data_IF_521682216620
#
_entry.id   IF_521682216620
#
_cell.length_a   1.000
_cell.length_b   1.000
_cell.length_c   1.000
_cell.angle_alpha   90.00
_cell.angle_beta   90.00
_cell.angle_gamma   90.00
#
_symmetry.space_group_name_H-M   'P 1'
#
loop_
_entity.id
_entity.type
_entity.pdbx_description
1 polymer ?
#
# COMPACT_ATOMS: atom_id res chain seq x y z
N UNK A 1 -22.21 -32.35 -6.31
CA UNK A 1 -22.31 -31.05 -6.75
C UNK A 1 -22.59 -30.32 -5.72
N UNK A 2 -20.98 -29.47 -4.95
CA UNK A 2 -21.19 -29.30 -4.23
C UNK A 2 -22.20 -27.87 -3.08
N UNK A 3 -23.06 -28.66 -2.55
CA UNK A 3 -24.30 -27.60 -1.68
C UNK A 3 -23.55 -26.53 -0.80
N UNK A 4 -22.23 -27.67 -0.23
CA UNK A 4 -21.72 -26.76 0.78
C UNK A 4 -21.34 -25.17 1.10
N UNK A 5 -20.50 -25.05 -0.37
CA UNK A 5 -20.24 -23.82 -0.37
C UNK A 5 -21.56 -22.94 -0.88
N UNK A 6 -22.26 -23.05 -1.19
CA UNK A 6 -23.99 -22.43 -1.23
C UNK A 6 -24.53 -22.07 -0.51
N UNK A 7 -24.45 -23.09 0.61
CA UNK A 7 -25.31 -23.15 1.65
C UNK A 7 -24.29 -22.58 3.06
N UNK A 8 -23.26 -22.58 3.06
CA UNK A 8 -22.26 -21.47 3.95
C UNK A 8 -22.45 -20.21 3.33
N UNK A 9 -21.98 -19.99 1.91
CA UNK A 9 -22.05 -18.40 2.03
C UNK A 9 -23.73 -17.72 1.69
N UNK A 10 -24.49 -18.31 1.50
CA UNK A 10 -26.10 -17.92 1.88
C UNK A 10 -26.34 -17.58 3.79
N UNK A 11 -26.25 -19.03 4.47
CA UNK A 11 -26.06 -18.52 5.80
C UNK A 11 -25.30 -18.04 6.81
N UNK A 12 -24.32 -18.27 6.13
CA UNK A 12 -22.77 -17.93 7.01
C UNK A 12 -22.40 -19.06 8.40
N UNK A 13 -23.53 -19.77 8.67
CA UNK A 13 -23.34 -20.74 9.51
C UNK A 13 -22.60 -21.70 10.14
N UNK A 14 -22.25 -21.79 11.06
CA UNK A 14 -21.26 -23.32 10.99
C UNK A 14 -22.01 -24.41 11.23
N UNK A 15 -21.78 -26.22 10.66
CA UNK A 15 -22.45 -26.87 10.68
C UNK A 15 -22.81 -27.18 12.12
N UNK A 16 -22.34 -26.86 13.30
CA UNK A 16 -22.68 -26.99 14.12
C UNK A 16 -24.21 -26.09 14.82
N UNK A 17 -23.77 -24.94 14.06
CA UNK A 17 -25.10 -24.10 14.38
C UNK A 17 -26.42 -23.80 13.59
N UNK A 18 -26.11 -24.78 12.29
CA UNK A 18 -26.95 -25.21 11.60
C UNK A 18 -27.88 -26.43 12.17
N UNK A 19 -26.92 -27.44 12.35
CA UNK A 19 -27.64 -28.54 12.61
C UNK A 19 -28.69 -28.08 14.30
N UNK A 20 -28.20 -27.31 14.88
CA UNK A 20 -28.62 -26.86 15.86
C UNK A 20 -30.05 -26.08 15.95
N UNK A 21 -29.92 -25.46 14.77
CA UNK A 21 -31.19 -24.63 14.65
C UNK A 21 -32.20 -25.26 14.13
N UNK A 22 -31.66 -26.63 13.32
CA UNK A 22 -32.68 -27.22 12.51
C UNK A 22 -33.04 -28.55 13.33
N UNK A 23 -32.69 -28.56 14.87
CA UNK A 23 -32.69 -29.68 15.57
C UNK A 23 -32.46 -31.15 14.80
N UNK A 24 -31.61 -31.24 14.57
CA UNK A 24 -30.55 -32.35 13.55
C UNK A 24 -29.19 -32.64 14.22
N UNK A 25 -28.70 -33.56 14.21
CA UNK A 25 -27.64 -33.99 14.71
C UNK A 25 -26.47 -33.25 13.13
N UNK A 26 -25.37 -32.88 13.52
CA UNK A 26 -24.02 -31.99 12.70
C UNK A 26 -23.72 -33.24 11.46
N UNK A 27 -23.52 -34.56 12.17
CA UNK A 27 -23.76 -35.97 10.78
C UNK A 27 -24.66 -35.92 10.35
N UNK A 28 -26.03 -35.63 10.37
CA UNK A 28 -27.03 -35.80 9.38
C UNK A 28 -26.89 -34.30 8.64
N UNK A 29 -26.46 -33.28 8.99
CA UNK A 29 -26.05 -31.80 8.28
C UNK A 29 -25.07 -32.01 7.03
N UNK A 30 -24.25 -32.46 7.98
CA UNK A 30 -22.56 -32.77 6.74
C UNK A 30 -23.24 -34.05 5.94
N UNK A 31 -24.07 -34.76 6.26
CA UNK A 31 -24.68 -35.87 5.18
C UNK A 31 -25.35 -34.91 4.15
N UNK A 32 -26.54 -34.54 4.47
CA UNK A 32 -27.28 -33.32 3.40
C UNK A 32 -26.63 -32.43 2.45
N UNK A 33 -25.64 -31.66 3.42
CA UNK A 33 -24.96 -30.72 2.06
C UNK A 33 -23.99 -31.63 1.48
N UNK A 34 -23.40 -32.43 1.63
CA UNK A 34 -22.75 -33.31 0.29
C UNK A 34 -23.29 -34.51 0.07
N UNK A 35 -24.71 -34.23 0.32
CA UNK A 35 -25.91 -34.85 -0.88
C UNK A 35 -26.18 -36.25 -0.55
N UNK A 36 -25.88 -37.24 0.44
CA UNK A 36 -25.48 -38.31 0.75
C UNK A 36 -27.17 -39.22 1.92
N UNK A 37 -27.50 -37.72 2.15
CA UNK A 37 -28.58 -38.01 2.87
C UNK A 37 -29.53 -36.86 2.57
N UNK A 38 -30.73 -36.67 2.88
CA UNK A 38 -32.09 -36.15 2.78
C UNK A 38 -32.14 -35.99 4.07
N UNK A 39 -32.66 -34.70 4.34
CA UNK A 39 -33.25 -33.84 5.74
C UNK A 39 -34.45 -34.66 6.22
N UNK A 40 -34.78 -34.42 7.64
CA UNK A 40 -36.18 -34.99 7.93
C UNK A 40 -37.30 -33.93 7.48
N UNK A 41 -38.21 -34.65 7.03
CA UNK A 41 -39.31 -33.38 6.84
C UNK A 41 -38.97 -31.96 7.88
N UNK A 42 -39.81 -31.94 8.62
CA UNK A 42 -40.05 -30.62 9.54
C UNK A 42 -38.06 -29.78 9.55
N UNK A 43 -37.16 -30.49 9.85
CA UNK A 43 -35.59 -29.88 9.35
C UNK A 43 -35.61 -29.15 7.81
N UNK A 44 -35.94 -29.83 6.91
CA UNK A 44 -36.12 -29.14 5.25
C UNK A 44 -37.07 -27.97 5.33
N UNK A 45 -38.12 -28.11 6.36
CA UNK A 45 -39.54 -27.08 6.16
C UNK A 45 -38.96 -25.47 6.98
N UNK A 46 -38.17 -26.03 8.20
CA UNK A 46 -37.42 -25.27 8.60
C UNK A 46 -36.29 -24.24 8.02
N UNK A 47 -35.68 -24.92 7.14
CA UNK A 47 -34.27 -24.23 6.42
C UNK A 47 -35.09 -24.08 4.94
N UNK A 48 -35.75 -24.22 4.99
CA UNK A 48 -36.75 -23.57 3.41
C UNK A 48 -37.47 -22.16 4.19
N UNK A 49 -37.68 -21.85 5.37
CA UNK A 49 -38.23 -20.92 6.49
C UNK A 49 -37.10 -19.96 6.35
N UNK A 50 -36.46 -20.20 6.96
CA UNK A 50 -34.57 -19.41 6.67
C UNK A 50 -34.36 -19.27 5.52
N UNK A 51 -33.73 -19.76 4.67
CA UNK A 51 -33.55 -19.42 3.14
C UNK A 51 -34.63 -18.39 2.94
N UNK A 52 -35.94 -18.20 2.87
CA UNK A 52 -36.51 -17.57 2.63
C UNK A 52 -37.12 -16.22 3.31
N UNK A 53 -36.80 -16.15 4.55
CA UNK A 53 -36.09 -14.99 5.28
C UNK A 53 -34.92 -14.00 4.87
N UNK A 54 -34.17 -15.02 5.07
CA UNK A 54 -32.43 -14.51 5.00
C UNK A 54 -32.64 -13.77 3.39
N UNK A 55 -33.17 -14.46 2.31
CA UNK A 55 -33.28 -13.87 0.87
C UNK A 55 -34.42 -12.36 0.94
N UNK A 56 -35.30 -12.43 1.61
CA UNK A 56 -36.18 -11.45 1.70
C UNK A 56 -35.79 -9.99 2.40
N UNK A 57 -34.53 -10.31 3.58
CA UNK A 57 -33.87 -9.10 4.28
C UNK A 57 -33.01 -8.58 2.91
N UNK A 58 -33.61 -7.19 2.81
CA UNK A 58 -33.11 -6.10 1.86
C UNK A 58 -32.02 -5.50 2.67
N UNK A 59 -31.97 -5.16 3.72
CA UNK A 59 -31.25 -4.27 4.77
C UNK A 59 -30.39 -5.37 5.76
N UNK A 60 -29.09 -4.89 5.43
CA UNK A 60 -27.88 -5.39 6.29
C UNK A 60 -28.22 -4.98 7.52
N UNK A 61 -28.02 -6.34 8.57
CA UNK A 61 -28.49 -6.21 10.16
C UNK A 61 -28.04 -4.59 10.87
N UNK A 62 -28.14 -4.23 11.86
CA UNK A 62 -27.58 -2.89 12.36
C UNK A 62 -26.22 -3.55 13.26
N UNK A 63 -25.81 -4.45 13.46
CA UNK A 63 -24.30 -4.94 13.21
C UNK A 63 -23.96 -4.75 12.67
N UNK A 64 -24.00 -5.46 11.42
CA UNK A 64 -23.55 -5.16 10.02
C UNK A 64 -22.95 -3.91 9.43
N UNK A 65 -23.84 -3.13 9.85
CA UNK A 65 -23.93 -1.32 9.02
C UNK A 65 -23.31 -1.51 10.30
N UNK A 66 -23.00 -1.30 11.45
CA UNK A 66 -21.94 -0.54 12.19
C UNK A 66 -20.36 -0.89 12.26
N UNK A 67 -20.45 -2.18 11.92
CA UNK A 67 -19.45 -2.79 11.44
C UNK A 67 -18.61 -1.99 10.61
N UNK A 68 -19.05 -2.04 9.23
CA UNK A 68 -18.98 -1.65 7.78
C UNK A 68 -18.68 -0.26 7.87
N UNK A 69 -19.42 0.56 8.32
CA UNK A 69 -18.83 2.13 9.07
C UNK A 69 -17.62 1.97 9.84
N UNK A 70 -17.45 1.40 10.86
CA UNK A 70 -16.30 1.46 11.38
C UNK A 70 -14.61 1.37 10.94
N UNK A 71 -15.17 -0.05 9.90
CA UNK A 71 -14.22 -0.50 8.94
C UNK A 71 -13.74 0.49 7.84
N UNK A 72 -14.85 1.24 7.74
CA UNK A 72 -14.73 2.55 6.34
C UNK A 72 -13.90 3.50 6.63
N UNK A 73 -14.08 3.62 8.28
CA UNK A 73 -13.66 4.99 8.78
C UNK A 73 -12.23 4.95 9.24
N UNK A 74 -11.88 3.57 9.53
CA UNK A 74 -10.32 2.90 10.28
C UNK A 74 -9.83 3.04 8.75
N UNK A 75 -10.80 2.68 7.14
CA UNK A 75 -9.74 2.68 6.14
C UNK A 75 -9.24 4.35 6.24
N UNK A 76 -9.98 5.14 5.97
CA UNK A 76 -10.18 6.37 5.63
C UNK A 76 -9.05 7.08 6.33
N UNK A 77 -8.70 7.01 7.90
CA UNK A 77 -7.95 7.40 8.23
C UNK A 77 -6.80 7.05 8.18
N UNK A 78 -6.30 5.15 8.09
CA UNK A 78 -5.29 5.12 7.78
C UNK A 78 -4.21 5.36 6.32
N UNK A 79 -5.45 5.57 5.03
CA UNK A 79 -5.46 6.06 3.74
C UNK A 79 -4.61 7.84 4.03
N UNK A 80 -5.24 8.32 5.22
CA UNK A 80 -4.59 9.20 5.14
C UNK A 80 -3.13 9.62 5.65
N UNK A 81 -3.55 8.74 6.91
CA UNK A 81 -1.86 8.55 7.24
C UNK A 81 -1.17 8.12 6.68
N UNK A 82 -0.96 7.42 5.37
CA UNK A 82 -0.24 6.89 4.50
C UNK A 82 0.34 7.85 3.41
N UNK A 83 -0.61 8.32 3.29
CA UNK A 83 -0.94 9.57 1.96
C UNK A 83 0.36 10.97 2.24
N UNK A 84 0.07 10.95 3.77
CA UNK A 84 0.64 11.99 4.67
C UNK A 84 2.36 11.94 4.92
N UNK A 85 2.56 10.02 5.08
CA UNK A 85 3.66 9.51 5.18
C UNK A 85 4.44 9.94 3.83
N UNK A 86 4.07 9.44 2.97
CA UNK A 86 4.44 9.36 1.24
C UNK A 86 4.48 10.67 0.89
N UNK A 87 4.40 12.20 1.59
CA UNK A 87 4.62 13.29 1.02
C UNK A 87 5.76 13.65 1.77
N UNK A 88 5.89 13.22 2.92
CA UNK A 88 7.19 13.36 4.15
C UNK A 88 8.33 12.69 3.70
N UNK A 89 8.04 11.70 2.80
CA UNK A 89 9.08 11.02 2.49
C UNK A 89 9.19 11.70 1.20
N UNK A 90 8.84 12.44 -0.04
CA UNK A 90 8.72 13.17 -0.88
C UNK A 90 9.78 14.15 -0.76
N UNK A 91 8.75 15.03 0.43
CA UNK A 91 9.88 16.32 0.71
C UNK A 91 11.47 15.78 0.64
N UNK A 92 11.98 14.82 1.74
CA UNK A 92 13.12 14.68 2.18
C UNK A 92 14.18 14.15 1.14
N UNK A 93 13.28 13.18 0.04
CA UNK A 93 14.12 12.74 -1.16
C UNK A 93 14.74 14.01 -2.18
N UNK A 94 13.88 14.81 -2.24
CA UNK A 94 13.52 15.83 -3.04
C UNK A 94 15.17 17.17 -2.31
N UNK A 95 14.88 16.90 -0.66
CA UNK A 95 15.78 17.92 -0.35
C UNK A 95 17.49 17.02 -0.48
N UNK A 96 17.25 15.92 -0.41
CA UNK A 96 18.77 15.18 -0.93
C UNK A 96 18.86 15.22 -2.17
N UNK A 97 18.58 15.24 -3.12
CA UNK A 97 18.49 15.54 -4.36
C UNK A 97 19.29 17.00 -4.95
N UNK A 98 18.49 17.54 -4.08
CA UNK A 98 18.63 19.21 -4.32
C UNK A 98 20.23 19.22 -3.67
N UNK A 99 20.76 18.87 -2.77
CA UNK A 99 21.94 18.39 -1.79
C UNK A 99 22.89 17.74 -2.66
N UNK A 100 22.58 16.65 -3.38
CA UNK A 100 23.83 15.84 -4.31
C UNK A 100 23.97 16.75 -5.63
N UNK A 101 22.80 17.65 -6.22
CA UNK A 101 22.69 18.96 -7.35
C UNK A 101 23.90 19.66 -6.91
N UNK A 102 23.54 20.75 -5.85
CA UNK A 102 24.80 21.33 -5.39
C UNK A 102 25.53 21.29 -5.38
N UNK A 103 26.29 19.89 -4.28
CA UNK A 103 27.71 19.43 -4.47
C UNK A 103 28.06 19.10 -5.80
N UNK A 104 27.56 18.60 -6.75
CA UNK A 104 27.97 18.36 -8.21
C UNK A 104 28.48 19.64 -8.72
N UNK A 105 28.01 20.56 -8.71
CA UNK A 105 27.72 21.80 -9.29
C UNK A 105 29.12 22.81 -8.87
N UNK A 106 29.17 22.76 -7.35
CA UNK A 106 30.34 23.42 -6.53
C UNK A 106 31.95 22.58 -7.03
N UNK A 107 31.22 21.33 -6.68
CA UNK A 107 32.37 19.92 -7.26
C UNK A 107 33.20 20.77 -8.48
N UNK A 108 32.01 20.62 -9.40
CA UNK A 108 32.39 21.01 -11.39
C UNK A 108 32.87 22.53 -11.85
N UNK A 109 32.89 23.72 -10.37
CA UNK A 109 33.22 24.36 -10.90
C UNK A 109 34.14 24.70 -10.09
N UNK A 110 34.48 23.58 -8.94
CA UNK A 110 35.96 24.40 -8.36
C UNK A 110 37.05 23.13 -9.20
N UNK A 111 36.83 22.67 -10.22
CA UNK A 111 37.64 21.74 -11.12
C UNK A 111 37.87 22.34 -12.12
N UNK A 112 36.96 23.64 -12.48
CA UNK A 112 36.96 24.50 -13.70
C UNK A 112 38.03 25.64 -12.78
N UNK A 113 37.63 26.39 -11.67
CA UNK A 113 39.16 27.23 -11.26
C UNK A 113 40.44 26.46 -10.83
N UNK A 114 40.37 24.79 -10.75
CA UNK A 114 41.67 24.52 -10.10
C UNK A 114 42.31 24.22 -12.15
N UNK A 115 41.59 24.05 -13.13
CA UNK A 115 41.92 24.15 -14.12
C UNK A 115 42.60 25.64 -14.58
N UNK A 116 42.19 26.70 -14.20
CA UNK A 116 42.50 27.88 -14.87
C UNK A 116 43.90 28.50 -13.50
N UNK A 117 43.94 27.57 -12.88
CA UNK A 117 45.09 28.09 -11.69
C UNK A 117 46.26 27.37 -11.92
N UNK A 118 46.14 26.24 -13.05
CA UNK A 118 47.51 25.57 -13.79
C UNK A 118 47.90 26.16 -14.86
N UNK A 119 46.86 26.77 -15.70
CA UNK A 119 47.51 27.40 -17.33
C UNK A 119 47.87 28.94 -17.10
N UNK A 120 47.62 29.42 -15.74
CA UNK A 120 47.68 31.20 -15.48
C UNK A 120 48.55 31.29 -14.74
N UNK A 121 50.36 31.96 -15.53
CA UNK A 121 51.40 32.35 -15.14
C UNK A 121 51.40 33.97 -14.19
N UNK A 122 50.37 34.03 -14.21
CA UNK A 122 49.38 35.39 -13.19
C UNK A 122 49.97 34.78 -11.63
N UNK A 123 50.10 33.71 -11.32
CA UNK A 123 50.33 32.77 -10.02
C UNK A 123 51.24 32.02 -9.47
N UNK A 124 52.73 32.13 -10.05
CA UNK A 124 53.43 31.18 -10.21
C UNK A 124 53.82 29.94 -9.11
N UNK A 125 52.86 30.08 -7.74
CA UNK A 125 52.67 29.58 -6.84
C UNK A 125 51.74 28.21 -6.51
N UNK A 126 51.10 28.16 -7.48
CA UNK A 126 49.40 27.55 -6.79
C UNK A 126 49.32 26.19 -7.21
N UNK A 127 50.40 25.47 -8.12
CA UNK A 127 50.30 24.01 -7.70
C UNK A 127 49.59 23.08 -7.43
N UNK A 128 50.32 23.61 -5.76
CA UNK A 128 49.86 22.28 -4.66
C UNK A 128 48.45 22.99 -4.32
N UNK A 129 47.77 24.02 -4.71
CA UNK A 129 46.57 24.80 -4.66
C UNK A 129 45.57 23.83 -5.08
N UNK A 130 46.14 23.59 -6.36
CA UNK A 130 45.23 23.59 -7.27
C UNK A 130 44.83 22.11 -6.88
N UNK A 131 46.11 21.21 -6.37
CA UNK A 131 46.09 19.73 -6.90
C UNK A 131 44.84 19.26 -5.48
N UNK A 132 45.18 20.62 -4.38
CA UNK A 132 43.90 20.40 -3.41
C UNK A 132 42.78 20.07 -3.48
N UNK A 133 42.69 21.62 -4.71
CA UNK A 133 40.76 21.65 -5.15
C UNK A 133 40.30 20.51 -5.84
N UNK A 134 40.99 20.11 -6.74
CA UNK A 134 40.98 18.57 -7.56
C UNK A 134 40.78 17.53 -6.69
N UNK A 135 41.42 17.10 -5.58
CA UNK A 135 41.90 16.02 -5.19
C UNK A 135 40.38 16.34 -4.30
N UNK A 136 40.10 17.06 -3.77
CA UNK A 136 38.76 17.35 -2.67
C UNK A 136 37.49 17.12 -3.64
N UNK A 137 37.16 17.88 -4.64
CA UNK A 137 36.44 17.89 -5.86
C UNK A 137 35.81 16.59 -6.44
N UNK A 138 37.25 15.76 -7.18
CA UNK A 138 36.64 14.59 -7.32
C UNK A 138 36.40 13.10 -6.36
N UNK A 139 37.30 13.52 -5.11
CA UNK A 139 36.38 12.41 -3.90
C UNK A 139 35.18 12.64 -3.56
N UNK A 140 34.53 14.19 -3.75
CA UNK A 140 32.99 14.36 -3.45
C UNK A 140 32.47 14.10 -5.05
N UNK A 141 32.65 13.86 -5.76
CA UNK A 141 32.62 13.57 -7.13
C UNK A 141 32.27 12.05 -7.08
N UNK A 142 32.79 11.07 -6.58
CA UNK A 142 32.99 9.66 -6.73
C UNK A 142 32.07 9.46 -5.89
N UNK A 143 31.86 10.10 -4.17
CA UNK A 143 30.54 9.48 -3.21
C UNK A 143 29.57 10.56 -3.92
N UNK A 144 29.14 11.50 -4.34
CA UNK A 144 28.01 12.31 -5.42
C UNK A 144 27.96 11.93 -6.64
N UNK A 145 28.13 10.63 -7.21
CA UNK A 145 28.01 10.76 -7.98
C UNK A 145 26.40 10.89 -8.97
N UNK A 146 26.19 10.38 -10.37
CA UNK A 146 25.50 10.29 -11.54
C UNK A 146 24.24 9.11 -11.01
N UNK A 147 24.92 7.78 -10.70
CA UNK A 147 24.33 6.58 -10.27
C UNK A 147 23.15 7.52 -8.87
N UNK A 148 24.15 7.81 -8.31
CA UNK A 148 23.96 8.18 -7.06
C UNK A 148 22.02 8.81 -6.62
N UNK A 149 22.34 9.79 -7.56
CA UNK A 149 21.56 10.66 -8.19
C UNK A 149 20.44 10.56 -8.72
N UNK A 150 20.53 9.52 -10.10
CA UNK A 150 19.96 8.70 -10.40
C UNK A 150 18.57 7.85 -9.81
N UNK A 151 19.54 7.14 -8.37
CA UNK A 151 18.72 6.51 -7.58
C UNK A 151 17.75 7.13 -6.73
N UNK A 152 18.14 8.35 -6.27
CA UNK A 152 17.38 9.28 -5.90
C UNK A 152 15.57 9.80 -6.55
N UNK A 153 16.27 9.96 -8.16
CA UNK A 153 15.11 10.57 -9.05
C UNK A 153 14.10 9.38 -9.02
N UNK A 154 14.73 7.95 -9.06
CA UNK A 154 13.71 6.87 -9.31
C UNK A 154 13.09 6.79 -8.24
N UNK A 155 13.69 6.56 -7.07
CA UNK A 155 12.55 6.79 -5.57
C UNK A 155 11.79 7.98 -5.76
N UNK A 156 11.77 8.98 -5.81
CA UNK A 156 11.21 10.31 -6.07
C UNK A 156 9.74 9.84 -6.92
N UNK A 157 10.53 9.24 -8.27
CA UNK A 157 9.01 8.84 -8.95
C UNK A 157 8.04 7.42 -8.71
N UNK A 158 8.84 6.55 -8.04
CA UNK A 158 8.37 5.52 -6.98
C UNK A 158 7.15 6.38 -6.08
N UNK A 159 7.32 7.32 -5.32
CA UNK A 159 6.89 7.75 -4.25
C UNK A 159 5.85 8.45 -4.77
N UNK A 160 6.13 9.69 -6.24
CA UNK A 160 4.82 9.65 -6.31
C UNK A 160 4.05 9.33 -7.62
N UNK A 161 4.34 8.13 -7.84
CA UNK A 161 2.97 7.05 -8.23
C UNK A 161 2.06 6.24 -7.51
N UNK A 162 3.15 5.86 -6.06
CA UNK A 162 2.19 5.53 -4.94
C UNK A 162 1.46 6.62 -4.15
N UNK A 163 1.61 7.86 -4.10
CA UNK A 163 1.14 9.17 -3.74
C UNK A 163 -0.40 9.27 -4.75
N UNK A 164 -0.75 9.25 -5.77
CA UNK A 164 -1.53 8.74 -7.23
C UNK A 164 -2.46 7.92 -6.82
N UNK A 165 -1.90 6.75 -6.49
CA UNK A 165 -2.39 5.55 -6.06
C UNK A 165 -3.18 5.57 -4.95
N UNK A 166 -2.43 5.73 -3.95
CA UNK A 166 -3.42 6.61 -2.73
C UNK A 166 -4.50 7.67 -2.93
N UNK A 167 -4.12 8.99 -3.35
CA UNK A 167 -5.19 9.51 -3.69
C UNK A 167 -6.36 9.45 -4.92
N UNK A 168 -6.68 8.33 -5.57
CA UNK A 168 -7.51 7.51 -6.32
C UNK A 168 -8.36 6.53 -5.13
N UNK A 169 -7.24 5.92 -4.61
CA UNK A 169 -8.17 4.79 -3.58
C UNK A 169 -8.99 5.76 -2.70
N UNK A 170 -8.31 7.32 -2.10
CA UNK A 170 -9.28 7.81 -1.05
C UNK A 170 -10.26 8.19 -1.68
N UNK A 171 -10.56 8.83 -2.82
CA UNK A 171 -11.64 9.16 -4.15
C UNK A 171 -12.75 7.93 -4.20
N UNK A 172 -11.95 7.05 -4.56
CA UNK A 172 -13.14 5.80 -4.42
C UNK A 172 -13.62 4.94 -3.23
N UNK A 173 -12.67 5.17 -2.15
CA UNK A 173 -14.01 5.35 -0.78
C UNK A 173 -14.47 5.74 -0.28
N UNK A 174 -14.57 7.51 -1.00
CA UNK A 174 -15.90 8.27 -0.48
C UNK A 174 -16.67 8.16 -1.54
N UNK A 175 -16.53 7.43 -2.69
CA UNK A 175 -18.04 7.41 -3.28
C UNK A 175 -18.62 6.24 -3.45
N UNK A 176 -18.32 5.38 -2.24
CA UNK A 176 -18.73 4.18 -2.23
C UNK A 176 -19.88 4.45 -0.53
N UNK A 177 -20.22 5.96 -0.07
CA UNK A 177 -20.44 6.09 0.91
C UNK A 177 -21.90 7.13 0.47
#
# INVERSE_FOLDING_TARGET
>A
MKKDASLKNILGLTQEEAAYLLGIERGQWSMYVSGKRNLPLAATEKLAALLKQVQQVKSPSKESQALAKAEQKKLQEQLQQDYLTVQIKQHKVAQQIRTIENKRAECFAALEVAAILEHDNAYPAKNNLANGIRARAVGTLRTHNLYALTELQLKKEQLEMLKNSLEQKMKESKNEL
#
